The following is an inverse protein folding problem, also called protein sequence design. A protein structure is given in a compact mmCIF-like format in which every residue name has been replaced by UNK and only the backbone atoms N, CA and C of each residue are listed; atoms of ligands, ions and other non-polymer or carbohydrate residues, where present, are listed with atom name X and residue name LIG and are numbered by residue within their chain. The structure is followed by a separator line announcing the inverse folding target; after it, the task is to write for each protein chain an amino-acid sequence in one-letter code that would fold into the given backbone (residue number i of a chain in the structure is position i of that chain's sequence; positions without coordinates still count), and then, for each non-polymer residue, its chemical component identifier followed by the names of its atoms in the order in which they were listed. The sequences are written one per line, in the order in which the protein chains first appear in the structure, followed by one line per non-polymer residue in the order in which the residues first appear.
data_IF_161615301180
#
_entry.id   IF_161615301180
#
_cell.length_a   1.000
_cell.length_b   1.000
_cell.length_c   1.000
_cell.angle_alpha   90.00
_cell.angle_beta   90.00
_cell.angle_gamma   90.00
#
_symmetry.space_group_name_H-M   'P 1'
#
loop_
_entity.id
_entity.type
_entity.pdbx_description
1 polymer ?
#
# COMPACT_ATOMS: atom_id res chain seq x y z
N UNK A 1 -30.21 -23.71 -21.59
CA UNK A 1 -29.72 -24.17 -20.58
C UNK A 1 -28.79 -23.11 -19.57
N UNK A 2 -29.76 -23.09 -18.43
CA UNK A 2 -29.27 -22.32 -17.31
C UNK A 2 -27.99 -22.81 -16.49
N UNK A 3 -26.65 -22.75 -17.09
CA UNK A 3 -25.47 -22.54 -16.57
C UNK A 3 -26.08 -22.00 -15.16
N UNK A 4 -26.29 -22.91 -14.05
CA UNK A 4 -26.22 -22.06 -12.33
C UNK A 4 -24.31 -22.54 -12.29
N UNK A 5 -24.15 -20.51 -12.38
CA UNK A 5 -22.74 -20.22 -11.61
C UNK A 5 -23.15 -20.45 -10.39
N UNK A 6 -22.64 -21.56 -9.39
CA UNK A 6 -22.35 -21.80 -8.25
C UNK A 6 -21.63 -20.51 -8.07
N UNK A 7 -22.14 -19.57 -7.42
CA UNK A 7 -22.30 -18.05 -7.26
C UNK A 7 -20.60 -18.07 -5.82
N UNK A 8 -19.44 -18.26 -6.41
CA UNK A 8 -17.93 -17.69 -6.27
C UNK A 8 -18.40 -17.33 -4.57
N UNK A 9 -19.26 -16.51 -4.30
CA UNK A 9 -19.68 -15.79 -3.00
C UNK A 9 -19.82 -16.71 -2.22
N UNK A 10 -20.34 -17.70 -2.01
CA UNK A 10 -20.63 -19.13 -1.34
C UNK A 10 -19.51 -19.50 -0.76
N UNK A 11 -18.32 -19.18 -1.21
CA UNK A 11 -17.21 -20.22 -0.26
C UNK A 11 -16.35 -19.90 0.57
N UNK A 12 -16.67 -18.01 0.49
CA UNK A 12 -15.99 -17.10 1.45
C UNK A 12 -16.93 -17.56 2.99
N UNK A 13 -15.74 -17.68 4.08
CA UNK A 13 -16.34 -17.51 5.28
C UNK A 13 -17.13 -16.58 5.48
N UNK A 14 -18.52 -16.02 5.93
CA UNK A 14 -19.51 -15.02 6.35
C UNK A 14 -19.04 -14.69 7.62
N UNK A 15 -18.41 -15.19 8.11
CA UNK A 15 -18.10 -14.92 9.68
C UNK A 15 -17.03 -13.98 9.74
N UNK A 16 -16.15 -14.20 9.01
CA UNK A 16 -14.13 -13.60 8.82
C UNK A 16 -14.83 -12.21 8.06
N UNK A 17 -15.50 -12.31 7.04
CA UNK A 17 -16.11 -11.15 6.02
C UNK A 17 -16.48 -10.06 7.00
N UNK A 18 -17.67 -11.15 7.64
CA UNK A 18 -18.50 -9.77 8.92
C UNK A 18 -17.13 -9.12 9.65
N UNK A 19 -16.46 -9.83 10.47
CA UNK A 19 -15.29 -9.20 11.17
C UNK A 19 -14.46 -7.79 10.32
N UNK A 20 -14.45 -8.38 9.12
CA UNK A 20 -13.24 -7.54 8.40
C UNK A 20 -14.14 -5.79 8.20
N UNK A 21 -15.51 -6.43 7.96
CA UNK A 21 -15.82 -5.02 7.69
C UNK A 21 -16.68 -4.62 8.76
N UNK A 22 -16.69 -4.95 9.96
CA UNK A 22 -16.24 -4.38 11.48
C UNK A 22 -15.05 -3.50 11.80
N UNK A 23 -14.28 -4.27 11.53
CA UNK A 23 -12.83 -3.57 11.55
C UNK A 23 -12.34 -2.21 10.69
N UNK A 24 -12.99 -2.59 9.83
CA UNK A 24 -12.76 -1.48 8.28
C UNK A 24 -13.21 -0.38 8.74
N UNK A 25 -14.54 -0.35 9.37
CA UNK A 25 -15.68 0.77 10.43
C UNK A 25 -15.04 1.47 11.78
N UNK A 26 -14.69 0.47 12.41
CA UNK A 26 -13.83 0.36 13.86
C UNK A 26 -13.07 0.78 13.97
N UNK A 27 -12.21 0.38 13.13
CA UNK A 27 -10.67 0.30 13.72
C UNK A 27 -10.02 1.02 11.85
N UNK A 28 -10.70 0.95 11.13
CA UNK A 28 -9.99 1.25 9.51
C UNK A 28 -10.14 2.77 9.42
N UNK A 29 -11.76 3.13 9.88
CA UNK A 29 -12.38 4.64 9.51
C UNK A 29 -12.06 4.95 11.10
N UNK A 30 -12.36 4.44 11.68
CA UNK A 30 -13.06 5.14 13.73
C UNK A 30 -14.29 6.10 12.86
N UNK A 31 -14.94 5.63 12.40
CA UNK A 31 -16.14 6.68 11.87
C UNK A 31 -17.05 6.98 12.97
N UNK A 32 -17.09 8.44 12.74
CA UNK A 32 -17.80 9.16 14.13
C UNK A 32 -19.57 8.74 13.25
N UNK A 33 -20.60 9.21 15.06
CA UNK A 33 -21.56 9.24 14.30
C UNK A 33 -22.05 10.91 13.60
N UNK A 34 -22.63 10.64 12.70
CA UNK A 34 -23.16 11.63 12.03
C UNK A 34 -22.25 11.48 10.42
N UNK A 35 -20.85 11.01 10.53
CA UNK A 35 -20.17 11.20 9.51
C UNK A 35 -20.82 10.32 8.20
N UNK A 36 -20.73 10.99 7.02
CA UNK A 36 -20.75 10.31 5.90
C UNK A 36 -20.16 9.79 5.31
N UNK A 37 -19.70 8.79 4.66
CA UNK A 37 -18.87 8.00 4.12
C UNK A 37 -18.91 7.70 2.58
N UNK A 38 -18.06 8.01 1.61
CA UNK A 38 -17.93 7.66 0.27
C UNK A 38 -17.09 6.26 0.30
N UNK A 39 -17.57 5.46 -0.27
CA UNK A 39 -17.43 3.99 -0.23
C UNK A 39 -16.80 3.37 -1.96
N UNK A 40 -16.01 3.27 -2.12
CA UNK A 40 -15.38 2.85 -3.66
C UNK A 40 -15.33 1.20 -3.80
N UNK A 41 -16.09 0.59 -4.37
CA UNK A 41 -15.95 -0.85 -4.35
C UNK A 41 -16.18 -1.55 -6.03
N UNK A 42 -15.81 -2.72 -6.14
CA UNK A 42 -16.28 -3.18 -7.31
C UNK A 42 -17.87 -3.57 -7.46
N UNK A 43 -18.33 -4.39 -8.22
CA UNK A 43 -19.57 -5.02 -8.39
C UNK A 43 -19.24 -6.34 -7.48
N UNK A 44 -18.25 -7.16 -7.68
CA UNK A 44 -17.81 -8.42 -7.73
C UNK A 44 -17.84 -8.56 -5.61
N UNK A 45 -17.01 -7.42 -4.91
CA UNK A 45 -17.33 -6.88 -4.01
C UNK A 45 -18.08 -7.00 -3.19
N UNK A 46 -19.15 -6.70 -3.46
CA UNK A 46 -20.78 -6.50 -2.94
C UNK A 46 -20.72 -7.42 -1.60
N UNK A 47 -20.87 -8.28 -1.58
CA UNK A 47 -20.63 -8.95 -0.43
C UNK A 47 -20.00 -8.07 0.76
N UNK A 48 -18.88 -7.97 0.74
CA UNK A 48 -18.23 -7.20 1.36
C UNK A 48 -19.01 -5.84 1.88
N UNK A 49 -19.10 -5.02 0.70
CA UNK A 49 -19.79 -4.15 0.72
C UNK A 49 -21.08 -3.59 1.62
N UNK A 50 -21.49 -4.58 1.71
CA UNK A 50 -22.92 -4.81 2.07
C UNK A 50 -22.58 -4.83 3.65
N UNK A 51 -21.75 -5.51 4.02
CA UNK A 51 -21.40 -5.66 5.45
C UNK A 51 -20.95 -4.46 6.01
N UNK A 52 -20.01 -3.70 5.25
CA UNK A 52 -18.89 -2.50 5.44
C UNK A 52 -20.49 -1.40 5.93
N UNK A 53 -21.13 -1.31 4.76
CA UNK A 53 -22.71 -0.35 4.91
C UNK A 53 -23.10 -0.43 6.21
N UNK A 54 -23.63 -1.74 6.77
CA UNK A 54 -24.84 -2.14 7.94
C UNK A 54 -23.50 -1.73 9.23
N UNK A 55 -22.17 -2.45 9.49
CA UNK A 55 -21.41 -1.98 10.18
C UNK A 55 -21.36 -0.27 10.35
N UNK A 56 -21.43 0.48 9.43
CA UNK A 56 -21.48 1.49 9.34
C UNK A 56 -22.48 2.55 9.82
N UNK A 57 -23.50 1.72 9.34
CA UNK A 57 -25.06 2.82 10.35
C UNK A 57 -24.94 2.18 11.28
N UNK A 58 -24.72 0.86 12.25
CA UNK A 58 -24.79 0.54 13.53
C UNK A 58 -23.79 1.32 13.80
N UNK A 59 -22.76 2.02 13.11
CA UNK A 59 -22.05 2.48 13.98
C UNK A 59 -22.55 4.19 13.68
N UNK A 60 -23.47 4.67 13.57
CA UNK A 60 -23.94 6.17 13.47
C UNK A 60 -23.33 6.89 12.10
N UNK A 61 -22.86 6.08 11.16
CA UNK A 61 -22.57 6.82 9.97
C UNK A 61 -24.06 7.99 9.27
N UNK A 62 -23.76 9.01 9.33
CA UNK A 62 -24.82 9.73 8.36
C UNK A 62 -25.46 9.20 7.10
N UNK A 63 -24.68 10.19 5.89
CA UNK A 63 -25.29 9.25 4.59
C UNK A 63 -23.96 8.50 4.19
N UNK A 64 -24.11 7.49 3.80
CA UNK A 64 -22.83 6.08 2.86
C UNK A 64 -23.78 6.16 1.60
N UNK A 65 -22.68 6.49 0.86
CA UNK A 65 -22.78 6.24 -0.89
C UNK A 65 -21.53 5.82 -1.47
N UNK A 66 -22.29 4.60 -1.74
CA UNK A 66 -21.18 3.44 -2.64
C UNK A 66 -20.95 4.15 -3.67
N UNK A 67 -20.15 3.53 -4.75
CA UNK A 67 -19.26 4.17 -6.10
C UNK A 67 -18.60 2.87 -6.81
N UNK A 68 -19.87 2.32 -7.56
CA UNK A 68 -19.24 0.74 -8.01
C UNK A 68 -18.67 1.06 -9.33
N UNK A 69 -17.72 0.22 -9.93
CA UNK A 69 -17.04 -0.29 -10.96
C UNK A 69 -17.24 -1.46 -11.36
N UNK A 70 -17.24 -2.06 -12.38
CA UNK A 70 -17.55 -3.26 -13.04
C UNK A 70 -16.38 -3.24 -14.52
N UNK A 71 -16.12 -4.76 -14.43
CA UNK A 71 -14.80 -4.70 -15.63
C UNK A 71 -15.41 -5.01 -16.66
N UNK A 72 -16.48 -5.78 -17.16
CA UNK A 72 -16.97 -5.82 -18.21
C UNK A 72 -17.39 -4.14 -18.95
N UNK A 73 -18.33 -3.62 -17.89
CA UNK A 73 -18.16 -2.45 -18.29
C UNK A 73 -16.87 -1.73 -18.57
N UNK A 74 -15.75 -1.57 -18.15
CA UNK A 74 -14.66 -1.19 -18.74
C UNK A 74 -14.20 -1.31 -19.65
N UNK A 75 -14.14 -2.79 -20.16
CA UNK A 75 -13.44 -3.31 -21.04
C UNK A 75 -14.92 -2.57 -22.17
N UNK A 76 -15.79 -2.73 -21.86
CA UNK A 76 -16.75 -2.44 -23.46
C UNK A 76 -16.27 -1.16 -23.58
N UNK A 77 -15.18 -0.17 -22.68
CA UNK A 77 -15.07 1.26 -23.61
C UNK A 77 -13.51 1.15 -24.33
N UNK A 78 -13.21 0.14 -23.99
CA UNK A 78 -11.98 -0.43 -24.74
C UNK A 78 -12.41 -1.32 -25.83
N UNK A 79 -13.66 -2.03 -26.35
CA UNK A 79 -13.90 -2.36 -27.02
C UNK A 79 -14.90 -2.03 -28.16
N UNK A 80 -15.88 -0.47 -27.49
CA UNK A 80 -16.43 -0.28 -28.41
C UNK A 80 -16.28 1.57 -28.40
N UNK A 81 -15.99 1.74 -27.54
CA UNK A 81 -15.37 3.26 -27.23
C UNK A 81 -14.71 4.12 -28.27
N UNK A 82 -15.22 5.25 -28.82
CA UNK A 82 -14.76 6.10 -30.05
C UNK A 82 -13.27 6.63 -29.42
N UNK A 83 -12.43 7.18 -29.77
CA UNK A 83 -10.99 7.15 -29.80
C UNK A 83 -10.81 8.42 -29.05
N UNK A 84 -11.57 9.55 -29.29
CA UNK A 84 -11.96 10.63 -28.31
C UNK A 84 -12.23 10.66 -26.85
N UNK A 85 -12.94 9.12 -26.51
CA UNK A 85 -13.49 8.93 -25.33
C UNK A 85 -12.48 8.83 -25.08
N UNK A 86 -11.39 7.94 -24.90
CA UNK A 86 -10.09 7.81 -23.89
C UNK A 86 -9.61 9.05 -23.45
N UNK A 87 -9.35 10.11 -24.16
CA UNK A 87 -9.36 11.40 -23.33
C UNK A 87 -10.15 12.53 -22.11
N UNK A 88 -10.98 11.66 -21.62
CA UNK A 88 -12.40 12.08 -21.12
C UNK A 88 -12.23 11.17 -19.85
N UNK A 89 -12.74 11.83 -18.74
CA UNK A 89 -12.99 11.52 -17.52
C UNK A 89 -14.13 11.91 -16.95
N UNK A 90 -14.85 11.64 -15.84
CA UNK A 90 -15.97 11.85 -15.12
C UNK A 90 -15.71 13.19 -13.67
N UNK A 91 -15.02 14.30 -14.68
CA UNK A 91 -14.87 15.10 -14.14
C UNK A 91 -15.76 15.66 -12.56
N UNK A 92 -17.19 15.78 -12.94
CA UNK A 92 -18.01 16.02 -12.26
C UNK A 92 -17.94 15.15 -11.09
N UNK A 93 -17.85 13.48 -11.44
CA UNK A 93 -17.84 12.92 -10.10
C UNK A 93 -16.76 13.30 -8.93
N UNK A 94 -15.54 13.03 -9.62
CA UNK A 94 -14.38 13.78 -8.70
C UNK A 94 -14.40 14.99 -8.16
N UNK A 95 -14.94 15.98 -8.89
CA UNK A 95 -15.31 16.95 -7.69
C UNK A 95 -16.44 17.03 -6.78
N UNK A 96 -17.32 16.10 -7.09
CA UNK A 96 -18.55 15.61 -6.00
C UNK A 96 -17.93 15.00 -4.68
N UNK A 97 -16.80 14.32 -4.97
CA UNK A 97 -15.85 13.68 -4.14
C UNK A 97 -15.53 14.41 -2.66
N UNK A 98 -14.33 15.57 -3.77
CA UNK A 98 -13.91 16.48 -2.84
C UNK A 98 -14.19 17.04 -2.08
N UNK A 99 -15.56 17.84 -2.76
CA UNK A 99 -17.00 18.42 -2.29
C UNK A 99 -17.34 17.46 -0.88
N UNK A 100 -17.46 16.29 -1.07
CA UNK A 100 -17.76 15.41 -0.09
C UNK A 100 -16.80 15.46 1.64
N UNK A 101 -15.61 15.09 1.01
CA UNK A 101 -14.51 15.15 2.10
C UNK A 101 -14.12 16.49 2.06
N UNK A 102 -13.99 17.27 1.48
CA UNK A 102 -13.81 18.80 2.62
C UNK A 102 -15.57 19.14 3.49
N UNK A 103 -16.28 18.39 2.96
CA UNK A 103 -17.43 18.45 4.45
C UNK A 103 -17.46 17.25 4.95
N UNK A 104 -16.15 17.12 5.31
CA UNK A 104 -15.71 15.90 6.37
C UNK A 104 -16.07 14.37 6.52
N UNK A 105 -16.57 14.03 5.00
CA UNK A 105 -17.25 12.82 4.65
C UNK A 105 -15.87 11.52 4.77
N UNK A 106 -16.00 10.52 5.28
CA UNK A 106 -15.11 9.60 5.50
C UNK A 106 -14.74 9.00 4.00
N UNK A 107 -13.79 8.62 3.71
CA UNK A 107 -13.18 7.66 2.34
C UNK A 107 -12.79 6.33 3.09
N UNK A 108 -13.88 5.04 1.96
CA UNK A 108 -13.00 3.73 2.21
C UNK A 108 -13.28 3.28 0.82
N UNK A 109 -12.27 2.51 0.07
CA UNK A 109 -11.97 1.90 -1.19
C UNK A 109 -11.68 0.32 -0.39
N UNK A 110 -12.78 -0.73 -0.97
CA UNK A 110 -12.43 -1.94 -1.59
C UNK A 110 -11.73 -2.22 -2.35
N UNK A 111 -10.18 -2.92 -2.32
CA UNK A 111 -10.04 -3.04 -3.56
C UNK A 111 -9.66 -4.88 -3.92
N UNK A 112 -9.23 -5.34 -4.84
CA UNK A 112 -9.46 -7.07 -5.23
C UNK A 112 -10.11 -7.12 -6.85
N UNK A 113 -9.44 -5.39 -7.35
CA UNK A 113 -9.41 -5.62 -9.02
C UNK A 113 -8.42 -6.52 -9.54
N UNK A 114 -9.06 -7.32 -11.32
CA UNK A 114 -7.68 -8.02 -11.91
C UNK A 114 -6.87 -7.15 -11.94
N UNK A 115 -5.52 -7.87 -11.74
CA UNK A 115 -4.52 -6.76 -12.07
C UNK A 115 -3.96 -6.76 -13.46
N UNK A 116 -4.03 -7.89 -14.11
CA UNK A 116 -4.32 -7.64 -15.87
C UNK A 116 -5.31 -7.33 -16.15
N UNK A 117 -6.35 -6.98 -15.95
CA UNK A 117 -7.19 -6.51 -16.52
C UNK A 117 -7.58 -5.85 -17.99
N UNK A 118 -6.55 -4.92 -18.16
CA UNK A 118 -6.40 -4.27 -19.15
C UNK A 118 -5.03 -4.54 -20.04
N UNK A 119 -4.42 -5.70 -19.82
CA UNK A 119 -3.58 -6.43 -20.35
C UNK A 119 -3.34 -6.62 -22.04
N UNK A 120 -5.01 -6.91 -22.21
CA UNK A 120 -4.66 -7.41 -24.00
C UNK A 120 -5.41 -6.16 -24.31
N UNK A 121 -5.38 -4.63 -23.65
CA UNK A 121 -5.56 -3.67 -24.64
C UNK A 121 -4.87 -2.85 -25.46
N UNK A 122 -5.37 -1.77 -26.22
CA UNK A 122 -4.54 -0.83 -27.01
C UNK A 122 -3.65 -0.33 -25.64
N UNK A 123 -2.36 0.14 -25.51
CA UNK A 123 -1.76 0.54 -24.49
C UNK A 123 -1.34 2.31 -24.43
N UNK A 124 -1.80 2.95 -25.73
CA UNK A 124 -1.98 4.14 -26.32
C UNK A 124 -3.21 4.25 -25.53
N UNK A 125 -4.31 3.83 -25.45
CA UNK A 125 -5.28 3.81 -25.11
C UNK A 125 -5.31 3.78 -23.54
N UNK A 126 -4.91 3.01 -23.22
CA UNK A 126 -4.83 2.57 -21.69
C UNK A 126 -3.90 3.91 -20.70
N UNK A 127 -2.80 4.23 -21.63
CA UNK A 127 -2.36 5.58 -21.11
C UNK A 127 -2.98 6.69 -21.28
N UNK A 128 -4.11 6.96 -22.12
CA UNK A 128 -4.48 8.46 -22.33
C UNK A 128 -5.84 8.11 -21.34
N UNK A 129 -6.17 7.44 -21.11
CA UNK A 129 -7.66 7.00 -20.22
C UNK A 129 -6.62 7.22 -18.44
N UNK A 130 -5.84 6.36 -18.41
CA UNK A 130 -5.04 6.83 -17.13
C UNK A 130 -5.22 8.19 -16.92
N UNK A 131 -4.04 8.77 -18.06
CA UNK A 131 -3.63 10.34 -17.94
C UNK A 131 -5.27 11.34 -17.69
N UNK A 132 -6.05 11.16 -18.39
CA UNK A 132 -7.44 11.95 -18.30
C UNK A 132 -7.87 11.24 -16.65
N UNK A 133 -8.11 10.14 -16.30
CA UNK A 133 -8.78 10.06 -15.13
C UNK A 133 -8.02 10.75 -13.73
N UNK A 134 -6.55 10.57 -13.82
CA UNK A 134 -5.70 10.86 -13.06
C UNK A 134 -5.64 12.45 -12.78
N UNK A 135 -5.70 13.45 -14.05
CA UNK A 135 -6.20 14.52 -14.08
C UNK A 135 -7.41 15.32 -13.33
N UNK A 136 -8.41 14.52 -13.99
CA UNK A 136 -9.22 14.69 -13.33
C UNK A 136 -9.79 14.07 -11.62
N UNK A 137 -8.85 12.88 -11.17
CA UNK A 137 -9.34 12.36 -9.69
C UNK A 137 -8.06 13.65 -8.53
N UNK A 138 -8.03 14.68 -9.22
CA UNK A 138 -6.24 15.01 -8.28
C UNK A 138 -7.44 15.86 -7.14
N UNK A 139 -8.52 16.89 -7.74
CA UNK A 139 -9.35 17.50 -6.05
C UNK A 139 -9.24 16.22 -5.28
N UNK A 140 -9.89 15.26 -5.29
CA UNK A 140 -10.14 14.30 -4.44
C UNK A 140 -9.05 13.79 -3.44
N UNK A 141 -8.06 13.70 -4.83
CA UNK A 141 -6.73 12.62 -4.23
C UNK A 141 -5.68 13.49 -3.20
N UNK A 142 -5.89 14.55 -3.58
CA UNK A 142 -5.19 15.84 -2.68
C UNK A 142 -5.62 15.60 -0.95
N UNK A 143 -7.17 15.35 -0.92
CA UNK A 143 -8.14 15.78 0.64
C UNK A 143 -7.05 14.03 0.91
N UNK A 144 -7.51 13.06 0.17
CA UNK A 144 -7.11 11.79 0.76
C UNK A 144 -5.25 11.68 1.29
N UNK A 145 -4.46 12.38 0.03
CA UNK A 145 -2.99 11.89 0.47
C UNK A 145 -2.17 13.24 1.33
N UNK A 146 -2.95 14.54 1.46
CA UNK A 146 -2.99 15.53 2.17
C UNK A 146 -3.78 14.78 3.90
N UNK A 147 -4.26 13.59 3.45
CA UNK A 147 -4.59 13.08 5.15
C UNK A 147 -5.59 14.36 6.12
N UNK A 148 -6.67 14.95 4.97
CA UNK A 148 -7.81 15.60 5.35
C UNK A 148 -8.45 15.25 6.39
N UNK A 149 -8.97 14.20 5.68
CA UNK A 149 -10.14 13.21 6.36
C UNK A 149 -9.51 11.50 6.68
N UNK A 150 -10.42 10.85 7.31
CA UNK A 150 -10.12 9.33 8.15
C UNK A 150 -10.58 8.71 6.64
N UNK A 151 -9.72 7.67 6.62
CA UNK A 151 -9.88 6.90 4.80
C UNK A 151 -8.94 5.86 5.65
N UNK A 152 -9.11 4.48 4.79
CA UNK A 152 -9.28 3.57 4.91
C UNK A 152 -9.50 2.31 3.46
N UNK A 153 -8.68 1.34 3.11
CA UNK A 153 -8.26 0.47 2.43
C UNK A 153 -8.58 -1.14 2.92
N UNK A 154 -9.25 -2.02 2.68
CA UNK A 154 -9.64 -3.14 2.22
C UNK A 154 -9.88 -3.86 1.56
N UNK A 155 -9.16 -5.13 1.48
CA UNK A 155 -9.08 -6.00 0.06
C UNK A 155 -10.48 -7.44 0.27
N UNK A 156 -10.81 -7.35 -0.67
CA UNK A 156 -11.80 -8.61 -1.23
C UNK A 156 -11.42 -9.47 -2.35
N UNK A 157 -11.36 -10.87 -1.96
CA UNK A 157 -11.16 -12.03 -2.78
C UNK A 157 -11.98 -12.11 -3.95
N UNK A 158 -11.27 -11.29 -5.43
CA UNK A 158 -12.22 -11.50 -6.31
C UNK A 158 -11.16 -12.41 -7.17
N UNK A 159 -12.22 -13.40 -7.97
CA UNK A 159 -12.03 -14.69 -8.87
C UNK A 159 -10.96 -14.22 -9.67
N UNK A 160 -10.61 -12.72 -10.29
CA UNK A 160 -9.56 -13.00 -11.30
C UNK A 160 -7.95 -12.92 -10.10
N UNK A 161 -8.52 -11.83 -9.46
CA UNK A 161 -6.98 -11.57 -8.41
C UNK A 161 -6.85 -13.30 -7.62
N UNK A 162 -7.40 -13.92 -7.16
CA UNK A 162 -7.13 -15.27 -7.20
C UNK A 162 -7.10 -16.21 -7.77
N UNK A 163 -7.13 -16.45 -8.91
CA UNK A 163 -6.66 -17.23 -10.17
C UNK A 163 -5.35 -16.32 -10.41
N UNK A 164 -4.77 -15.07 -10.27
CA UNK A 164 -3.55 -14.64 -10.46
C UNK A 164 -2.72 -15.06 -9.35
N UNK A 165 -3.00 -15.58 -8.33
CA UNK A 165 -2.43 -15.65 -7.08
C UNK A 165 -2.31 -17.45 -7.44
N UNK A 166 -3.05 -17.73 -7.53
CA UNK A 166 -3.42 -19.36 -7.71
C UNK A 166 -3.98 -19.90 -8.73
N UNK A 167 -3.20 -19.58 -9.82
CA UNK A 167 -3.45 -20.05 -11.24
C UNK A 167 -3.57 -21.81 -12.00
N UNK A 168 -3.16 -22.51 -10.72
CA UNK A 168 -3.63 -23.84 -10.88
C UNK A 168 -4.66 -24.61 -10.22
N UNK A 169 -5.39 -23.84 -9.09
CA UNK A 169 -6.35 -23.85 -8.50
C UNK A 169 -7.68 -24.08 -9.19
N UNK A 170 -8.86 -25.06 -8.59
CA UNK A 170 -10.00 -24.37 -9.06
C UNK A 170 -10.72 -23.03 -8.47
N UNK A 171 -11.31 -22.59 -9.34
CA UNK A 171 -12.10 -21.11 -8.69
C UNK A 171 -12.54 -21.00 -7.92
N UNK A 172 -13.15 -21.78 -7.25
CA UNK A 172 -13.90 -22.00 -5.34
C UNK A 172 -12.09 -21.93 -4.80
N UNK A 173 -12.10 -23.07 -4.41
CA UNK A 173 -10.14 -23.26 -4.08
C UNK A 173 -9.73 -21.86 -3.87
N UNK A 174 -9.38 -20.79 -5.66
CA UNK A 174 -8.45 -19.82 -5.11
C UNK A 174 -9.20 -19.00 -4.56
N UNK A 175 -10.38 -18.54 -4.55
CA UNK A 175 -11.30 -17.82 -3.96
C UNK A 175 -11.17 -18.03 -2.53
N UNK A 176 -11.02 -19.18 -1.77
CA UNK A 176 -10.82 -19.67 -0.35
C UNK A 176 -9.91 -19.23 -0.01
N UNK A 177 -8.83 -19.95 -0.90
CA UNK A 177 -6.86 -19.70 -0.25
C UNK A 177 -6.95 -18.18 -0.15
N UNK A 178 -7.64 -17.40 -0.93
CA UNK A 178 -7.17 -15.80 -1.53
C UNK A 178 -7.92 -15.11 -0.11
N UNK A 179 -9.30 -16.00 0.19
CA UNK A 179 -9.64 -14.92 1.33
C UNK A 179 -8.98 -15.26 2.99
N UNK A 180 -8.94 -16.53 2.55
CA UNK A 180 -8.10 -16.86 4.18
C UNK A 180 -6.68 -16.34 3.94
N UNK A 181 -6.14 -15.79 3.63
CA UNK A 181 -4.46 -15.17 3.50
C UNK A 181 -4.73 -13.44 3.33
N UNK A 182 -6.39 -12.75 2.93
CA UNK A 182 -6.94 -11.74 3.35
C UNK A 182 -7.08 -11.78 4.72
N UNK A 183 -8.27 -12.41 5.34
CA UNK A 183 -8.49 -12.53 6.66
C UNK A 183 -7.46 -12.48 7.84
N UNK A 184 -6.44 -13.55 7.50
CA UNK A 184 -5.14 -13.96 8.35
C UNK A 184 -4.67 -12.22 8.09
N UNK A 185 -4.01 -11.66 7.31
CA UNK A 185 -3.58 -10.31 7.04
C UNK A 185 -3.91 -9.35 7.71
N UNK A 186 -5.33 -9.34 7.27
CA UNK A 186 -6.16 -8.38 7.97
C UNK A 186 -6.34 -8.47 9.48
N UNK A 187 -5.98 -9.83 10.30
CA UNK A 187 -6.19 -10.10 11.69
C UNK A 187 -7.35 -10.01 12.23
N UNK A 188 -8.61 -10.78 11.07
CA UNK A 188 -9.71 -11.01 11.08
C UNK A 188 -10.21 -12.73 11.46
N UNK A 189 -9.36 -13.32 11.69
CA UNK A 189 -9.29 -14.49 11.80
C UNK A 189 -9.39 -15.17 12.96
N UNK A 190 -9.61 -14.36 13.83
CA UNK A 190 -9.81 -14.38 15.50
C UNK A 190 -11.09 -14.09 16.12
N UNK A 191 -11.28 -14.07 17.47
CA UNK A 191 -12.76 -14.33 17.85
C UNK A 191 -12.66 -12.45 18.38
N UNK A 192 -12.03 -11.71 18.76
CA UNK A 192 -12.22 -10.33 18.99
C UNK A 192 -10.72 -9.61 18.30
N UNK A 193 -11.14 -9.49 16.55
CA UNK A 193 -10.58 -8.51 15.95
C UNK A 193 -10.27 -7.61 16.25
N UNK A 194 -11.19 -6.60 17.29
CA UNK A 194 -10.89 -5.41 17.34
C UNK A 194 -10.17 -5.40 18.44
N UNK A 195 -10.07 -6.18 19.69
CA UNK A 195 -9.01 -6.17 20.74
C UNK A 195 -7.60 -6.65 20.21
N UNK A 196 -7.63 -7.31 18.89
CA UNK A 196 -6.26 -8.16 18.07
C UNK A 196 -5.57 -6.27 17.87
N UNK A 197 -6.51 -5.73 16.68
CA UNK A 197 -6.02 -4.36 16.34
C UNK A 197 -5.85 -3.72 17.32
N UNK A 198 -5.93 -3.45 18.17
CA UNK A 198 -5.75 -2.62 19.47
C UNK A 198 -4.35 -2.77 20.06
N UNK A 199 -4.15 -4.10 20.37
CA UNK A 199 -2.80 -4.34 20.50
C UNK A 199 -1.81 -4.44 19.62
N UNK A 200 -1.96 -4.49 18.67
CA UNK A 200 -1.42 -4.31 17.37
C UNK A 200 -1.14 -3.02 16.66
N UNK A 201 -1.99 -1.98 16.96
CA UNK A 201 -1.25 -0.67 16.78
C UNK A 201 -0.99 0.09 18.15
N UNK A 202 -0.68 -0.55 19.13
CA UNK A 202 -0.26 -0.35 20.39
C UNK A 202 1.50 -0.82 20.08
N UNK A 203 1.42 -2.00 19.55
CA UNK A 203 3.01 -2.84 19.22
C UNK A 203 3.68 -1.83 18.43
N UNK A 204 3.13 -1.31 17.31
CA UNK A 204 3.57 -0.23 15.89
C UNK A 204 3.70 1.10 16.50
N UNK A 205 3.08 1.59 17.90
CA UNK A 205 3.08 2.71 18.20
C UNK A 205 4.21 2.99 18.93
N UNK A 206 4.29 1.69 19.70
CA UNK A 206 6.01 1.64 20.94
C UNK A 206 6.99 1.70 19.90
N UNK A 207 7.33 0.97 18.88
CA UNK A 207 8.21 0.98 18.07
C UNK A 207 8.29 2.13 17.24
N UNK A 208 7.54 3.15 16.55
CA UNK A 208 7.80 4.09 16.07
C UNK A 208 8.21 4.91 17.11
N UNK A 209 7.84 5.53 18.23
CA UNK A 209 7.77 6.04 19.38
C UNK A 209 9.32 5.84 19.69
N UNK A 210 9.77 4.40 19.86
CA UNK A 210 11.63 3.86 19.78
C UNK A 210 12.09 4.77 19.17
N UNK A 211 12.15 4.49 17.54
CA UNK A 211 12.50 5.09 16.48
C UNK A 211 12.84 6.41 16.63
N UNK A 212 11.94 6.89 16.68
CA UNK A 212 11.80 8.42 17.05
C UNK A 212 12.45 9.10 18.17
N UNK A 213 12.74 8.84 19.06
CA UNK A 213 13.39 9.06 20.23
C UNK A 213 15.03 8.56 20.51
N UNK A 214 15.44 7.58 19.52
CA UNK A 214 16.79 7.07 18.94
C UNK A 214 17.39 8.26 18.46
N UNK A 215 16.39 8.48 16.89
CA UNK A 215 16.96 9.89 16.35
C UNK A 215 17.97 9.00 15.33
N UNK A 216 17.96 7.62 14.79
CA UNK A 216 19.28 6.96 13.98
C UNK A 216 19.42 8.07 12.83
N UNK A 217 20.86 7.93 13.06
CA UNK A 217 21.43 8.58 11.76
C UNK A 217 21.28 7.82 10.31
N UNK A 218 21.65 6.71 10.70
CA UNK A 218 21.68 5.43 9.09
C UNK A 218 20.78 4.40 9.85
N UNK A 219 20.57 3.63 9.37
CA UNK A 219 20.51 2.14 8.84
C UNK A 219 20.98 1.36 8.65
N UNK A 220 21.97 0.48 9.01
CA UNK A 220 22.37 -1.01 8.52
C UNK A 220 22.03 -1.95 8.23
N UNK A 221 21.95 -2.69 7.16
CA UNK A 221 21.11 -4.07 6.93
C UNK A 221 22.28 -5.03 6.12
N UNK A 222 22.06 -6.23 6.76
CA UNK A 222 23.21 -6.92 6.74
C UNK A 222 22.38 -8.16 6.46
N UNK A 223 23.20 -9.12 5.39
CA UNK A 223 22.42 -10.19 5.03
C UNK A 223 22.83 -11.13 3.68
N UNK A 224 22.33 -12.11 3.45
CA UNK A 224 22.68 -12.86 2.02
C UNK A 224 22.67 -11.82 0.67
N UNK A 225 23.88 -10.99 0.22
CA UNK A 225 23.41 -10.17 -0.94
C UNK A 225 23.18 -8.76 -0.61
N UNK A 226 23.47 -8.99 0.93
CA UNK A 226 22.90 -7.12 1.47
C UNK A 226 24.04 -6.74 2.55
N UNK A 227 24.28 -6.10 1.95
CA UNK A 227 25.55 -5.04 3.09
C UNK A 227 25.47 -3.50 2.67
N UNK A 228 24.25 -2.84 3.37
CA UNK A 228 23.54 -1.48 3.17
C UNK A 228 23.33 -0.28 4.05
N UNK A 229 23.95 0.46 3.70
CA UNK A 229 23.47 1.50 5.01
C UNK A 229 22.50 2.77 4.34
N UNK A 230 21.44 2.55 4.78
CA UNK A 230 20.42 3.85 4.44
C UNK A 230 20.11 5.32 5.43
N UNK A 231 21.17 5.77 5.51
CA UNK A 231 21.22 7.26 6.31
C UNK A 231 19.60 8.03 6.26
N UNK A 232 19.32 8.13 7.22
CA UNK A 232 17.79 8.68 7.40
C UNK A 232 18.04 10.19 7.30
N UNK A 233 16.90 11.07 6.82
CA UNK A 233 16.80 12.19 6.43
C UNK A 233 16.83 12.87 8.08
N UNK A 234 16.97 14.51 7.80
CA UNK A 234 17.29 15.52 8.77
C UNK A 234 16.19 15.62 9.33
N UNK A 235 15.89 15.16 10.61
CA UNK A 235 14.38 15.83 11.00
C UNK A 235 13.14 14.76 10.64
N UNK A 236 13.63 13.43 10.28
CA UNK A 236 13.03 12.45 9.55
C UNK A 236 11.76 11.72 10.92
N UNK A 237 10.38 11.28 10.58
CA UNK A 237 9.81 10.69 11.50
C UNK A 237 9.31 9.55 11.40
N UNK A 238 9.20 8.67 12.06
CA UNK A 238 8.65 7.00 12.02
C UNK A 238 7.31 7.30 11.73
N UNK A 239 6.72 7.01 10.93
CA UNK A 239 5.23 6.31 10.46
C UNK A 239 4.66 4.72 10.89
N UNK A 240 3.65 4.44 11.00
CA UNK A 240 3.14 3.20 11.03
C UNK A 240 1.89 3.08 12.10
N UNK A 241 0.96 1.58 11.30
CA UNK A 241 0.04 1.72 12.20
C UNK A 241 -1.42 2.95 11.87
N UNK A 242 -2.03 3.19 12.84
CA UNK A 242 -2.72 4.14 12.98
C UNK A 242 -2.37 5.56 12.64
N UNK A 243 -3.11 6.27 12.32
CA UNK A 243 -2.54 7.66 11.61
C UNK A 243 -3.70 8.56 11.78
N UNK A 244 -3.51 10.36 12.58
CA UNK A 244 -4.48 11.14 13.09
C UNK A 244 -4.63 11.91 12.05
N UNK A 245 -5.90 12.23 10.66
CA UNK A 245 -6.21 12.86 10.29
C UNK A 245 -6.67 14.28 10.75
N UNK A 246 -6.16 14.92 9.82
CA UNK A 246 -6.19 16.46 10.14
C UNK A 246 -7.54 17.13 10.72
N UNK A 247 -9.07 16.08 10.52
CA UNK A 247 -10.09 16.38 11.19
C UNK A 247 -10.13 15.80 12.58
N UNK A 248 -9.21 15.32 12.95
CA UNK A 248 -8.72 14.78 14.03
C UNK A 248 -9.21 13.53 14.50
N UNK A 249 -9.21 12.83 13.68
CA UNK A 249 -9.79 11.13 14.08
C UNK A 249 -8.64 10.40 13.43
N UNK A 250 -8.67 9.88 14.12
CA UNK A 250 -7.22 8.54 14.26
C UNK A 250 -8.04 7.30 13.65
N UNK A 251 -7.10 7.09 12.61
CA UNK A 251 -7.57 6.26 11.57
C UNK A 251 -6.27 4.85 10.89
N UNK A 252 -6.84 3.49 10.44
CA UNK A 252 -5.67 3.15 10.00
C UNK A 252 -5.98 3.06 8.33
N UNK A 253 -5.12 3.71 7.75
CA UNK A 253 -5.04 3.82 6.25
C UNK A 253 -5.11 2.13 5.42
N UNK A 254 -4.26 1.64 5.89
CA UNK A 254 -4.07 0.56 4.97
C UNK A 254 -4.90 -0.55 6.33
N UNK A 255 -5.61 -1.39 5.79
CA UNK A 255 -5.37 -2.79 6.36
C UNK A 255 -5.47 -3.74 5.52
N UNK A 256 -4.65 -4.86 5.64
CA UNK A 256 -3.47 -5.26 6.42
C UNK A 256 -2.81 -3.59 6.22
N UNK A 257 -1.82 -3.72 7.58
CA UNK A 257 -0.69 -2.64 7.84
C UNK A 257 0.23 -3.75 9.11
N UNK A 258 1.49 -3.51 8.62
CA UNK A 258 2.71 -4.51 9.29
C UNK A 258 3.74 -3.40 9.57
N UNK A 259 4.00 -2.45 9.08
CA UNK A 259 5.51 -1.72 8.99
C UNK A 259 5.62 -0.37 10.10
N UNK A 260 6.51 -0.13 9.97
CA UNK A 260 6.90 0.88 10.29
C UNK A 260 7.95 1.58 9.74
N UNK A 261 7.78 2.92 8.60
CA UNK A 261 8.56 3.48 7.90
C UNK A 261 8.81 4.79 7.57
N UNK A 262 10.24 5.34 7.85
CA UNK A 262 9.87 6.47 7.51
C UNK A 262 11.32 7.21 6.31
N UNK A 263 11.59 8.46 5.84
CA UNK A 263 11.93 9.09 5.14
C UNK A 263 13.62 8.95 4.97
N UNK A 264 14.69 8.02 4.23
CA UNK A 264 15.90 7.87 3.99
C UNK A 264 16.22 9.87 3.26
N UNK A 265 17.30 9.61 3.63
CA UNK A 265 18.67 10.73 2.94
C UNK A 265 18.80 10.21 1.63
N UNK A 266 18.34 10.84 0.67
CA UNK A 266 18.05 10.79 -1.09
C UNK A 266 19.77 10.79 -1.53
N UNK A 267 20.79 11.29 -0.44
CA UNK A 267 22.15 11.83 -0.56
C UNK A 267 23.45 10.48 0.05
N UNK A 268 22.45 9.52 1.40
CA UNK A 268 23.67 8.77 2.03
C UNK A 268 23.29 7.63 2.48
N UNK A 269 23.04 6.92 0.61
CA UNK A 269 22.91 5.30 0.81
C UNK A 269 23.74 4.94 0.14
N UNK A 270 24.74 3.76 0.79
CA UNK A 270 25.80 2.90 0.10
C UNK A 270 25.99 1.38 0.40
N UNK A 271 26.39 1.01 -0.37
CA UNK A 271 26.19 -0.73 -0.59
C UNK A 271 25.67 -1.33 -1.34
N UNK A 272 25.30 -2.42 -1.44
CA UNK A 272 24.39 -3.38 -1.55
C UNK A 272 23.59 -4.02 -1.27
N UNK A 273 22.37 -4.03 -2.41
CA UNK A 273 21.13 -5.15 -1.63
C UNK A 273 20.65 -5.96 -2.91
N UNK A 274 20.14 -7.10 -2.24
CA UNK A 274 19.36 -8.21 -3.20
C UNK A 274 17.78 -8.43 -2.79
N UNK A 275 17.08 -8.31 -3.30
CA UNK A 275 15.43 -8.61 -3.23
C UNK A 275 15.17 -9.91 -2.48
N UNK A 276 14.55 -10.01 -1.69
CA UNK A 276 14.08 -10.67 -0.92
C UNK A 276 12.71 -11.68 -1.68
N UNK A 277 11.94 -10.99 -2.40
CA UNK A 277 10.34 -11.15 -3.19
C UNK A 277 10.64 -10.27 -4.74
N UNK A 278 9.45 -10.84 -5.31
CA UNK A 278 9.64 -10.12 -6.64
C UNK A 278 9.34 -9.32 -6.64
N UNK A 279 8.99 -8.06 -7.34
CA UNK A 279 8.36 -7.25 -7.80
C UNK A 279 7.52 -6.93 -8.61
N UNK A 280 6.23 -7.03 -8.61
CA UNK A 280 5.46 -6.56 -9.75
C UNK A 280 5.07 -5.25 -10.55
N UNK A 281 5.41 -5.02 -11.38
CA UNK A 281 5.32 -3.75 -11.92
C UNK A 281 4.66 -3.37 -13.32
N UNK A 282 3.77 -2.95 -13.57
CA UNK A 282 2.96 -2.28 -14.54
C UNK A 282 2.71 -4.11 -15.59
N UNK A 283 3.06 -5.16 -14.68
CA UNK A 283 2.33 -5.70 -15.33
C UNK A 283 3.55 -6.99 -15.55
N UNK A 284 4.69 -7.13 -15.00
CA UNK A 284 5.67 -7.45 -15.61
C UNK A 284 6.50 -7.82 -14.60
N UNK A 285 6.50 -8.78 -13.99
CA UNK A 285 7.30 -9.34 -13.02
C UNK A 285 9.02 -9.28 -12.54
N UNK A 286 9.82 -8.80 -12.07
CA UNK A 286 10.94 -8.29 -11.65
C UNK A 286 11.42 -8.91 -10.52
N UNK A 287 12.35 -9.68 -11.24
CA UNK A 287 12.57 -11.24 -9.97
C UNK A 287 13.74 -11.19 -9.96
N UNK A 288 14.40 -11.71 -8.65
CA UNK A 288 16.10 -11.25 -8.33
C UNK A 288 17.42 -10.23 -8.79
N UNK A 289 16.55 -8.83 -8.14
CA UNK A 289 16.64 -7.31 -8.14
C UNK A 289 17.93 -7.57 -7.17
N UNK A 290 19.06 -7.18 -8.01
CA UNK A 290 20.62 -6.67 -6.97
C UNK A 290 20.97 -5.62 -7.36
N UNK A 291 21.28 -4.63 -6.70
CA UNK A 291 21.64 -3.17 -6.69
C UNK A 291 22.58 -3.00 -5.87
N UNK A 292 23.55 -1.46 -6.44
CA UNK A 292 24.53 -1.44 -6.03
C UNK A 292 24.20 0.56 -5.82
N UNK A 293 24.25 0.52 -4.81
CA UNK A 293 24.54 2.15 -4.29
C UNK A 293 25.85 2.86 -3.66
N UNK A 294 26.15 4.14 -4.45
CA UNK A 294 27.01 4.93 -4.26
C UNK A 294 26.55 6.20 -4.00
N UNK A 295 26.82 7.36 -3.31
CA UNK A 295 26.39 8.67 -3.17
C UNK A 295 24.62 8.78 -2.95
N UNK A 296 24.48 7.83 -2.50
CA UNK A 296 22.82 7.76 -2.43
C UNK A 296 22.17 7.46 -3.51
N UNK A 297 22.69 7.02 -4.87
CA UNK A 297 22.27 6.40 -5.94
C UNK A 297 22.38 5.51 -6.88
N UNK A 298 21.85 4.32 -7.28
CA UNK A 298 21.90 3.35 -7.99
C UNK A 298 22.63 3.51 -8.78
N UNK A 299 23.72 3.11 -9.08
CA UNK A 299 25.09 2.79 -9.72
C UNK A 299 25.35 1.76 -10.76
N UNK A 300 24.91 0.29 -10.04
CA UNK A 300 24.64 -0.67 -11.00
C UNK A 300 23.06 -1.40 -10.32
N UNK A 301 22.53 -1.76 -11.67
CA UNK A 301 21.18 -2.78 -10.97
C UNK A 301 20.88 -3.96 -12.11
N UNK A 302 20.76 -5.04 -11.60
CA UNK A 302 20.48 -6.45 -12.35
C UNK A 302 19.15 -7.17 -11.89
N UNK A 303 18.79 -7.97 -13.08
CA UNK A 303 17.52 -8.82 -12.08
C UNK A 303 17.83 -10.20 -13.26
N UNK A 304 17.35 -11.26 -12.51
CA UNK A 304 16.78 -12.34 -13.40
C UNK A 304 15.96 -12.29 -14.35
N UNK A 305 14.96 -11.69 -14.06
CA UNK A 305 13.79 -11.01 -14.94
C UNK A 305 13.63 -9.31 -14.96
N UNK A 306 13.08 -9.44 -16.34
CA UNK A 306 12.62 -7.89 -16.24
C UNK A 306 13.56 -7.19 -15.78
N UNK A 307 14.86 -7.35 -15.83
CA UNK A 307 16.10 -5.98 -15.87
C UNK A 307 15.92 -4.58 -16.82
N UNK A 308 15.34 -5.22 -18.12
CA UNK A 308 14.86 -4.14 -18.99
C UNK A 308 13.82 -3.23 -18.08
N UNK A 309 12.84 -3.80 -17.86
CA UNK A 309 12.11 -2.64 -17.31
C UNK A 309 12.30 -2.32 -15.93
N UNK A 310 13.33 -3.33 -14.96
CA UNK A 310 13.81 -2.17 -13.81
C UNK A 310 15.29 -0.73 -14.28
N UNK A 311 15.40 -1.03 -15.13
CA UNK A 311 16.50 -0.15 -16.14
C UNK A 311 15.31 1.41 -16.64
N UNK A 312 14.73 0.92 -17.54
CA UNK A 312 13.61 2.07 -17.56
C UNK A 312 13.09 2.68 -16.41
N UNK A 313 12.59 1.88 -15.62
CA UNK A 313 12.23 2.95 -14.20
C UNK A 313 13.41 3.35 -13.83
N UNK A 314 14.22 3.20 -13.42
CA UNK A 314 15.52 3.85 -13.23
C UNK A 314 16.15 5.13 -13.60
N UNK A 315 15.70 4.99 -15.53
CA UNK A 315 15.87 6.26 -16.21
C UNK A 315 14.57 7.11 -15.97
N UNK A 316 13.70 6.98 -15.55
CA UNK A 316 12.27 7.49 -15.51
C UNK A 316 12.70 8.95 -15.37
N UNK A 317 13.56 9.68 -14.15
CA UNK A 317 14.24 10.91 -13.76
C UNK A 317 15.32 10.69 -12.68
N UNK A 318 15.73 11.73 -12.53
CA UNK A 318 16.77 11.94 -11.32
C UNK A 318 17.23 11.54 -10.23
N UNK A 319 15.61 11.51 -9.48
CA UNK A 319 15.33 10.73 -8.24
C UNK A 319 15.24 9.38 -8.15
N UNK A 320 14.56 8.67 -9.81
CA UNK A 320 14.48 7.17 -9.56
C UNK A 320 15.25 6.45 -9.04
N UNK A 321 16.26 6.56 -8.94
CA UNK A 321 18.05 6.07 -8.95
C UNK A 321 18.08 6.71 -7.26
N UNK A 322 17.18 7.15 -6.49
CA UNK A 322 17.27 7.11 -4.89
C UNK A 322 16.25 6.86 -4.11
N UNK A 323 16.23 6.78 -3.08
CA UNK A 323 15.39 6.42 -2.09
C UNK A 323 14.58 7.28 -1.80
N UNK A 324 13.08 6.92 -1.44
CA UNK A 324 12.35 7.87 -1.17
C UNK A 324 11.81 7.21 0.51
N UNK A 325 12.13 6.18 0.43
CA UNK A 325 11.36 5.54 1.96
C UNK A 325 12.44 4.10 1.80
N UNK A 326 12.28 4.11 3.29
CA UNK A 326 12.73 2.83 4.44
C UNK A 326 11.99 2.23 4.97
N UNK A 327 11.06 0.70 4.97
CA UNK A 327 10.15 0.31 6.25
C UNK A 327 10.71 -0.85 6.37
N UNK A 328 10.01 -0.86 7.78
CA UNK A 328 10.53 -2.42 8.74
C UNK A 328 8.80 -3.26 9.15
N UNK A 329 9.28 -4.27 8.63
CA UNK A 329 8.21 -5.07 8.45
C UNK A 329 8.68 -6.19 9.14
N UNK A 330 8.48 -7.12 10.67
CA UNK A 330 8.86 -8.43 11.00
C UNK A 330 8.44 -9.52 9.72
N UNK A 331 9.36 -10.60 9.94
CA UNK A 331 9.33 -11.95 9.18
C UNK A 331 8.32 -12.45 9.30
N UNK A 332 7.83 -12.44 10.98
CA UNK A 332 7.01 -13.13 11.22
C UNK A 332 5.28 -13.10 10.92
N UNK A 333 5.36 -11.71 10.35
CA UNK A 333 4.37 -11.01 10.04
C UNK A 333 2.94 -12.08 9.12
N UNK A 334 1.51 -11.91 9.21
CA UNK A 334 0.71 -12.96 8.48
C UNK A 334 0.78 -13.12 7.12
N UNK A 335 1.16 -11.87 6.75
CA UNK A 335 1.53 -11.80 5.27
C UNK A 335 3.09 -12.49 4.89
N UNK A 336 3.80 -12.33 5.70
CA UNK A 336 5.20 -12.79 5.07
C UNK A 336 5.11 -14.45 5.46
N UNK A 337 4.18 -14.66 6.63
CA UNK A 337 4.18 -16.30 6.94
C UNK A 337 3.39 -16.56 5.75
N UNK A 338 2.46 -16.52 5.10
CA UNK A 338 1.84 -16.82 4.06
C UNK A 338 2.34 -17.24 3.02
N UNK A 339 4.00 -17.00 2.38
CA UNK A 339 4.65 -17.41 1.49
C UNK A 339 3.88 -17.03 -0.09
N UNK A 340 3.23 -15.88 0.02
CA UNK A 340 2.41 -15.66 -1.50
C UNK A 340 3.17 -14.41 -2.03
N UNK A 341 2.52 -14.71 -2.93
CA UNK A 341 2.99 -13.32 -3.63
C UNK A 341 1.35 -12.34 -4.13
N UNK A 342 1.18 -11.27 -3.44
CA UNK A 342 -0.18 -11.60 -3.85
C UNK A 342 -0.16 -10.22 -5.43
N UNK A 343 0.68 -9.98 -5.73
CA UNK A 343 0.74 -9.14 -7.31
C UNK A 343 -0.49 -7.54 -6.27
N UNK A 344 -0.39 -7.27 -5.57
CA UNK A 344 -1.17 -6.22 -5.05
C UNK A 344 -0.23 -5.41 -4.06
N UNK A 345 -0.04 -3.94 -4.17
CA UNK A 345 0.59 -3.06 -3.41
C UNK A 345 0.66 -3.39 -1.54
N UNK A 346 -0.72 -3.36 -1.35
CA UNK A 346 -0.75 -3.55 -0.28
C UNK A 346 -0.62 -4.50 0.53
N UNK A 347 -0.82 -5.32 0.08
CA UNK A 347 -0.25 -7.17 0.42
C UNK A 347 1.43 -7.04 0.05
N UNK A 348 1.92 -6.75 -0.42
CA UNK A 348 3.14 -7.31 -0.85
C UNK A 348 4.19 -6.18 -0.12
N UNK A 349 3.94 -4.97 0.39
CA UNK A 349 4.40 -3.75 0.96
C UNK A 349 4.90 -4.16 2.33
N UNK A 350 3.45 -4.91 2.98
CA UNK A 350 3.71 -5.37 4.39
C UNK A 350 4.08 -6.38 4.68
N UNK A 351 4.39 -7.35 3.65
CA UNK A 351 5.25 -8.59 3.30
C UNK A 351 6.45 -9.12 3.84
N UNK A 352 7.11 -7.50 3.85
CA UNK A 352 8.96 -7.45 4.45
C UNK A 352 9.25 -6.24 4.60
N UNK A 353 10.38 -6.35 5.08
CA UNK A 353 11.12 -4.72 5.17
C UNK A 353 11.40 -4.55 3.62
N UNK A 354 10.92 -3.54 3.06
CA UNK A 354 10.99 -3.15 2.12
C UNK A 354 11.82 -1.21 2.07
N UNK A 355 12.42 -1.00 0.56
CA UNK A 355 12.79 0.75 0.39
C UNK A 355 12.39 0.99 -0.93
N UNK A 356 12.24 1.78 -0.99
CA UNK A 356 11.13 2.34 -2.41
C UNK A 356 12.41 3.53 -3.22
N UNK A 357 12.15 3.17 -4.29
CA UNK A 357 12.59 3.62 -5.53
C UNK A 357 11.81 5.42 -5.55
N UNK A 358 12.36 6.26 -5.01
CA UNK A 358 11.55 7.48 -6.29
C UNK A 358 10.90 8.00 -4.72
N UNK A 359 10.05 9.22 -4.95
CA UNK A 359 9.76 10.49 -4.06
C UNK A 359 9.21 10.04 -2.96
N UNK A 360 9.97 10.44 -1.97
CA UNK A 360 9.77 10.80 -0.17
C UNK A 360 8.22 10.89 0.24
N UNK A 361 7.61 10.33 1.25
CA UNK A 361 6.60 11.08 1.76
C UNK A 361 6.95 12.72 2.19
N UNK A 362 6.61 13.44 2.32
CA UNK A 362 7.04 14.82 3.54
C UNK A 362 6.51 14.79 5.13
N UNK A 363 5.28 13.72 4.98
CA UNK A 363 4.80 13.04 6.30
C UNK A 363 5.85 12.27 7.35
N UNK A 364 6.61 11.97 6.98
CA UNK A 364 7.80 11.53 7.30
C UNK A 364 8.90 12.57 7.94
N UNK A 365 8.34 14.09 7.94
CA UNK A 365 9.49 14.83 8.35
C UNK A 365 8.69 15.41 9.72
N UNK A 366 9.50 16.06 10.91
CA UNK A 366 9.08 16.80 11.67
C UNK A 366 8.22 17.64 11.86
N UNK A 367 6.77 18.38 11.16
CA UNK A 367 5.91 19.50 10.73
C UNK A 367 6.49 19.12 9.80
N UNK A 368 6.08 18.12 9.09
CA UNK A 368 6.20 18.05 7.42
C UNK A 368 5.28 18.29 6.43
N UNK A 369 4.60 18.91 7.24
CA UNK A 369 3.44 19.58 6.62
C UNK A 369 3.15 21.14 6.21
N UNK A 370 3.86 21.80 6.89
CA UNK A 370 4.66 22.92 6.67
C UNK A 370 5.95 23.07 6.57
N UNK A 371 6.15 22.13 5.60
CA UNK A 371 7.94 22.17 4.61
C UNK A 371 7.61 22.73 3.39
N UNK A 372 8.33 23.73 2.67
CA UNK A 372 8.27 23.82 1.75
C UNK A 372 9.24 22.39 0.67
N UNK A 373 9.31 22.18 -0.29
CA UNK A 373 9.63 21.22 -1.03
C UNK A 373 10.88 21.36 -0.84
N UNK A 374 11.69 22.52 -0.93
CA UNK A 374 12.65 23.02 -0.97
C UNK A 374 13.41 22.39 0.34
N UNK A 375 12.82 22.65 1.46
CA UNK A 375 13.02 22.35 2.33
C UNK A 375 13.22 21.01 2.99
N UNK A 376 12.38 20.39 2.19
CA UNK A 376 12.27 19.19 2.39
C UNK A 376 13.30 18.31 1.73
N UNK A 377 13.73 18.97 0.49
CA UNK A 377 15.24 18.38 -0.23
C UNK A 377 16.13 19.17 0.49
N UNK A 378 16.50 19.51 1.28
CA UNK A 378 17.66 19.99 1.72
C UNK A 378 17.59 19.54 3.44
N UNK A 379 16.98 18.72 3.33
CA UNK A 379 16.54 17.79 4.86
C UNK A 379 16.58 16.55 4.45
N UNK A 380 17.02 16.31 2.85
CA UNK A 380 17.62 14.73 2.01
C UNK A 380 16.25 14.39 1.61
N UNK A 381 15.05 15.06 1.74
CA UNK A 381 14.24 14.50 0.69
C UNK A 381 14.41 14.11 -0.37
N UNK A 382 14.04 13.11 -0.80
CA UNK A 382 14.34 12.72 -2.37
C UNK A 382 12.48 13.27 -3.65
N UNK A 383 12.75 13.44 -4.57
CA UNK A 383 11.79 13.97 -5.54
C UNK A 383 11.70 13.47 -6.78
N UNK A 384 10.77 12.52 -7.17
CA UNK A 384 10.90 11.81 -8.12
C UNK A 384 8.87 11.85 -8.52
N UNK A 385 8.85 11.16 -10.11
CA UNK A 385 7.87 10.69 -10.69
C UNK A 385 7.10 9.32 -10.09
N UNK A 386 8.29 8.71 -9.97
CA UNK A 386 7.74 7.15 -9.73
C UNK A 386 7.78 7.55 -7.68
N UNK A 387 7.29 6.45 -7.15
CA UNK A 387 7.33 5.43 -5.63
C UNK A 387 6.94 4.47 -6.12
N UNK A 388 8.21 3.62 -6.11
CA UNK A 388 8.32 1.81 -6.27
C UNK A 388 8.49 1.16 -4.88
N UNK A 389 7.67 0.44 -4.53
CA UNK A 389 8.61 -0.38 -3.43
C UNK A 389 9.05 -1.79 -3.77
N UNK A 390 10.05 -2.40 -3.22
CA UNK A 390 10.55 -3.49 -3.69
C UNK A 390 11.20 -4.14 -1.85
N UNK A 391 11.32 -5.40 -1.39
CA UNK A 391 11.16 -6.07 -0.51
C UNK A 391 12.68 -6.49 -0.27
N UNK A 392 13.56 -6.13 0.76
CA UNK A 392 14.53 -6.68 1.22
C UNK A 392 14.75 -7.56 1.94
N UNK A 393 13.90 -7.68 3.23
CA UNK A 393 13.56 -8.08 4.53
C UNK A 393 13.30 -9.78 4.41
N UNK A 394 14.21 -10.90 4.81
CA UNK A 394 13.81 -12.14 5.35
C UNK A 394 13.85 -12.42 6.52
N UNK A 395 14.10 -14.36 6.86
CA UNK A 395 14.42 -14.49 8.25
C UNK A 395 16.00 -14.01 8.47
N UNK A 396 16.78 -13.80 7.52
CA UNK A 396 18.35 -13.17 7.11
C UNK A 396 18.73 -11.95 7.43
N UNK A 397 17.93 -11.38 7.47
CA UNK A 397 18.46 -9.92 7.43
C UNK A 397 18.61 -9.55 9.08
N UNK A 398 19.84 -8.61 9.26
CA UNK A 398 19.93 -8.31 10.59
C UNK A 398 19.87 -6.28 9.93
N UNK A 399 19.49 -6.13 10.97
CA UNK A 399 19.48 -4.71 11.12
C UNK A 399 19.91 -4.02 12.35
N UNK A 400 20.99 -3.07 12.24
CA UNK A 400 21.15 -2.01 13.49
C UNK A 400 20.66 -0.64 12.90
N UNK A 401 21.00 0.57 14.08
CA UNK A 401 20.53 1.42 13.95
C UNK A 401 21.41 2.42 14.36
N UNK A 402 22.21 3.43 13.65
CA UNK A 402 23.62 3.77 13.60
C UNK A 402 23.11 5.06 14.23
N UNK A 403 23.75 5.93 15.12
CA UNK A 403 23.99 7.12 15.70
C UNK A 403 24.70 7.68 14.62
N UNK A 404 24.83 9.37 15.38
CA UNK A 404 26.01 10.27 14.64
C UNK A 404 27.34 10.17 15.09
N UNK A 405 27.67 9.41 16.26
CA UNK A 405 28.96 8.99 16.87
C UNK A 405 29.48 7.53 16.72
N UNK A 406 28.49 7.12 15.56
CA UNK A 406 28.94 5.81 14.51
C UNK A 406 28.33 4.37 15.71
N UNK A 407 28.01 4.96 17.34
CA UNK A 407 27.54 3.59 18.29
C UNK A 407 25.87 3.07 17.41
N UNK A 408 25.76 1.45 17.50
CA UNK A 408 25.00 0.65 17.00
C UNK A 408 23.88 0.27 17.67
N UNK A 409 22.78 0.16 17.79
CA UNK A 409 21.73 -0.14 18.63
C UNK A 409 20.92 -1.15 17.75
N UNK A 410 21.14 -2.54 17.82
CA UNK A 410 20.24 -3.66 17.06
C UNK A 410 18.72 -2.96 17.22
N UNK A 411 18.44 -3.38 16.03
CA UNK A 411 16.91 -3.07 15.82
C UNK A 411 16.14 -4.36 15.21
N UNK A 412 16.74 -5.05 14.47
CA UNK A 412 16.10 -6.69 14.04
C UNK A 412 17.23 -7.42 13.92
N UNK A 413 16.67 -8.20 14.25
CA UNK A 413 17.78 -9.75 14.06
C UNK A 413 17.27 -10.73 13.42
N UNK A 414 17.18 -11.60 12.83
CA UNK A 414 17.15 -12.75 12.22
C UNK A 414 15.19 -12.90 11.71
N UNK A 415 15.32 -11.01 10.74
CA UNK A 415 13.87 -10.36 10.16
C UNK A 415 12.68 -10.43 11.75
N UNK A 416 13.48 -10.33 12.73
CA UNK A 416 12.24 -10.00 14.20
C UNK A 416 13.10 -8.59 15.03
N UNK A 417 12.09 -7.77 15.60
CA UNK A 417 12.31 -6.97 16.37
C UNK A 417 13.68 -7.53 17.65
N UNK A 418 14.56 -6.86 17.82
CA UNK A 418 15.59 -7.22 18.48
C UNK A 418 14.93 -7.26 20.47
#
# INVERSE_FOLDING_TARGET
MTTHSRGVSASIDPVKLDRLAEVAIKVGLQLQPGQDLVLTSSIAALPLTRRIVEHAYKAGAGLVTPIFNDDEMTLARYRFGADASFDRAAGWLYEGMAKAFSNNAARLAVRGEDPSLLSAQDPAKVARANKANSMAYQPALEKITGFDINWNIVAYPDLAWAKQVFPGDADDVAVVKLADAIFAASRVDVEDPIGNWRAHNAALRSRTEWLNRHNFHALHFTGPGTDLTVGLADGHEWMGGASTAKNGITCNPNIPTEEVFTTPHARRVEGHVSSTKPLSYQGTLIDDISVRFEEGRIVEAKASKGEDVLKKVLDTDEGARRLGEVALVPHSSPISASGLLFFNTLFDENAACHIALGQCYSKCFVDGASLSQDEIAARGGNKSFIHIDWMIGSDKIDIDGVHKDGARVPVMRKGEWA
#
